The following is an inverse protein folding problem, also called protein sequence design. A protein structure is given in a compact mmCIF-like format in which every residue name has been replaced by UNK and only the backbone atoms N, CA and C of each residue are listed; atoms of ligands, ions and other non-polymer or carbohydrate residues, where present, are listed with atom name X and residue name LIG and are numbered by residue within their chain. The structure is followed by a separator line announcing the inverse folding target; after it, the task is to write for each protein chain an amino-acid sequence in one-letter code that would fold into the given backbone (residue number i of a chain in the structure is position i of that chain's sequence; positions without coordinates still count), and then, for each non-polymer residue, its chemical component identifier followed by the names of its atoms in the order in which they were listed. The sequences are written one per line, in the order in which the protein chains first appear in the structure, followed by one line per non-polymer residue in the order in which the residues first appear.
data_IF_394479394912
#
_entry.id   IF_394479394912
#
_cell.length_a   1.000
_cell.length_b   1.000
_cell.length_c   1.000
_cell.angle_alpha   90.00
_cell.angle_beta   90.00
_cell.angle_gamma   90.00
#
_symmetry.space_group_name_H-M   'P 1'
#
loop_
_entity.id
_entity.type
_entity.pdbx_description
1 polymer ?
#
# COMPACT_ATOMS: atom_id res chain seq x y z
N UNK A 1 18.13 -23.19 7.43
CA UNK A 1 16.42 -23.67 8.28
C UNK A 1 15.46 -22.98 7.02
N UNK A 2 14.59 -23.78 6.95
CA UNK A 2 13.61 -23.30 6.18
C UNK A 2 12.74 -22.13 6.63
N UNK A 3 12.62 -20.97 5.99
CA UNK A 3 11.89 -20.19 5.86
C UNK A 3 10.63 -19.91 5.73
N UNK A 4 10.14 -19.91 7.14
CA UNK A 4 8.45 -20.58 7.48
C UNK A 4 7.62 -19.29 6.44
N UNK A 5 6.98 -19.64 5.97
CA UNK A 5 5.61 -18.62 5.55
C UNK A 5 4.27 -18.09 6.13
N UNK A 6 3.91 -16.85 5.65
CA UNK A 6 3.32 -16.64 6.60
C UNK A 6 1.79 -16.79 6.31
N UNK A 7 0.65 -17.55 6.94
CA UNK A 7 -0.74 -17.84 6.62
C UNK A 7 -1.06 -16.68 5.77
N UNK A 8 -0.86 -15.38 5.79
CA UNK A 8 -1.08 -14.17 4.61
C UNK A 8 -0.55 -14.67 3.51
N UNK A 9 0.60 -15.43 3.15
CA UNK A 9 0.88 -15.60 1.87
C UNK A 9 0.15 -16.28 0.85
N UNK A 10 -1.34 -15.95 0.50
CA UNK A 10 -2.15 -16.53 0.02
C UNK A 10 -2.46 -16.74 -1.25
N UNK A 11 -1.35 -16.85 -2.63
CA UNK A 11 -0.90 -17.46 -3.37
C UNK A 11 -0.19 -19.07 -3.01
N UNK A 12 0.51 -18.88 -2.10
CA UNK A 12 1.78 -19.87 -1.77
C UNK A 12 0.73 -20.82 -0.97
N UNK A 13 -0.18 -20.47 0.40
CA UNK A 13 -1.14 -21.04 1.16
C UNK A 13 -1.90 -22.10 0.31
N UNK A 14 -2.40 -20.71 -0.86
CA UNK A 14 -3.61 -22.02 -1.77
C UNK A 14 -3.04 -23.19 -2.47
N UNK A 15 -1.75 -22.67 -3.48
CA UNK A 15 -1.03 -23.83 -4.11
C UNK A 15 -0.98 -25.41 -3.11
N UNK A 16 -0.13 -24.82 -2.00
CA UNK A 16 0.12 -26.03 -1.03
C UNK A 16 -1.15 -26.75 -0.25
N UNK A 17 -2.66 -25.97 -0.39
CA UNK A 17 -3.64 -26.71 -0.42
C UNK A 17 -4.43 -27.19 -1.83
N UNK A 18 -4.68 -26.67 -2.96
CA UNK A 18 -4.64 -27.94 -4.08
C UNK A 18 -3.49 -28.89 -3.93
N UNK A 19 -2.28 -28.66 -3.82
CA UNK A 19 -1.61 -29.95 -3.78
C UNK A 19 -1.78 -31.19 -3.09
N UNK A 20 -1.89 -30.98 -1.92
CA UNK A 20 -2.46 -31.36 -1.15
C UNK A 20 -3.77 -31.78 -0.81
N UNK A 21 -4.48 -31.65 -1.70
CA UNK A 21 -5.85 -31.89 -1.95
C UNK A 21 -6.75 -31.33 -1.27
N UNK A 22 -6.66 -30.43 -0.34
CA UNK A 22 -7.67 -29.92 1.18
C UNK A 22 -8.18 -28.26 -0.27
N UNK A 23 -9.24 -28.24 0.51
CA UNK A 23 -10.08 -27.27 -0.19
C UNK A 23 -10.04 -25.93 -0.18
N UNK A 24 -9.35 -25.21 -0.67
CA UNK A 24 -9.34 -23.64 -0.67
C UNK A 24 -10.05 -22.68 0.20
N UNK A 25 -11.58 -23.01 0.07
CA UNK A 25 -12.45 -22.43 1.04
C UNK A 25 -12.40 -22.39 2.51
N UNK A 26 -11.81 -23.05 3.56
CA UNK A 26 -10.84 -23.44 4.49
C UNK A 26 -10.16 -21.59 5.22
N UNK A 27 -9.19 -21.17 4.14
CA UNK A 27 -8.22 -19.89 3.96
C UNK A 27 -8.71 -18.73 4.90
N UNK A 28 -9.81 -18.30 4.90
CA UNK A 28 -9.92 -17.45 5.27
C UNK A 28 -10.93 -17.55 6.66
N UNK A 29 -11.08 -18.88 7.11
CA UNK A 29 -11.64 -19.47 8.27
C UNK A 29 -9.70 -19.48 9.48
N UNK A 30 -9.06 -20.02 8.11
CA UNK A 30 -7.60 -19.72 8.95
C UNK A 30 -7.26 -18.07 9.43
N UNK A 31 -7.62 -17.39 8.32
CA UNK A 31 -6.89 -15.78 8.66
C UNK A 31 -8.23 -15.50 9.41
N UNK A 32 -9.29 -15.98 9.57
CA UNK A 32 -9.82 -15.10 11.06
C UNK A 32 -9.64 -15.41 12.16
N UNK A 33 -9.03 -17.36 12.65
CA UNK A 33 -8.85 -17.63 13.69
C UNK A 33 -7.83 -16.31 14.27
N UNK A 34 -6.76 -16.06 13.58
CA UNK A 34 -5.42 -15.61 13.46
C UNK A 34 -5.70 -14.55 13.75
N UNK A 35 -6.55 -13.52 13.23
CA UNK A 35 -6.99 -12.35 13.78
C UNK A 35 -8.08 -12.33 15.42
N UNK A 36 -8.80 -13.08 15.37
CA UNK A 36 -9.30 -13.03 17.14
C UNK A 36 -8.38 -14.08 18.12
N UNK A 37 -7.28 -14.75 17.71
CA UNK A 37 -6.36 -15.02 18.88
C UNK A 37 -4.80 -15.19 18.33
N UNK A 38 -4.46 -13.27 18.78
CA UNK A 38 -2.98 -13.18 18.49
C UNK A 38 -1.97 -14.45 19.37
N UNK A 39 -1.11 -14.94 19.04
CA UNK A 39 0.05 -15.44 19.53
C UNK A 39 -0.39 -17.11 19.52
N UNK A 40 -1.82 -17.75 18.83
CA UNK A 40 -2.29 -19.11 18.47
C UNK A 40 -1.01 -19.49 17.66
N UNK A 41 -1.50 -20.82 18.06
CA UNK A 41 -1.04 -22.04 17.28
C UNK A 41 -1.42 -22.67 16.17
N UNK A 42 -1.25 -23.33 14.65
CA UNK A 42 -1.94 -23.40 13.47
C UNK A 42 -3.08 -25.13 13.82
N UNK A 43 -2.38 -25.42 14.71
CA UNK A 43 -2.78 -27.05 15.16
C UNK A 43 -4.11 -27.11 16.01
N UNK A 44 -4.53 -25.33 16.90
CA UNK A 44 -5.20 -25.26 17.39
C UNK A 44 -6.75 -24.67 17.06
N UNK A 45 -6.82 -24.42 15.32
CA UNK A 45 -7.43 -23.61 14.19
C UNK A 45 -8.65 -25.02 14.27
N UNK A 46 -9.81 -24.74 14.56
CA UNK A 46 -10.77 -25.45 14.42
C UNK A 46 -11.45 -25.98 13.57
N UNK A 47 -12.55 -27.16 13.45
CA UNK A 47 -12.82 -27.37 11.99
C UNK A 47 -11.94 -27.31 10.79
N UNK A 48 -10.99 -27.50 10.74
CA UNK A 48 -9.66 -27.86 9.46
C UNK A 48 -9.86 -29.41 9.07
N UNK A 49 -10.14 -29.78 8.19
CA UNK A 49 -9.15 -31.50 7.97
C UNK A 49 -7.96 -31.80 8.61
N UNK A 50 -8.09 -33.02 8.90
CA UNK A 50 -7.22 -33.52 9.57
C UNK A 50 -5.74 -33.58 8.83
N UNK A 51 -6.05 -33.55 7.47
CA UNK A 51 -4.41 -33.20 6.35
C UNK A 51 -4.13 -31.61 6.71
N UNK A 52 -4.88 -30.80 6.86
CA UNK A 52 -4.31 -29.55 6.72
C UNK A 52 -3.52 -29.18 8.10
N UNK A 53 -3.42 -29.92 9.37
CA UNK A 53 -2.12 -29.36 10.13
C UNK A 53 -1.04 -29.90 9.90
N UNK A 54 -0.48 -30.99 9.52
CA UNK A 54 0.74 -31.46 8.80
C UNK A 54 1.42 -30.30 7.91
N UNK A 55 1.05 -29.90 7.20
CA UNK A 55 1.20 -28.87 6.32
C UNK A 55 1.36 -27.22 6.81
N UNK A 56 0.42 -27.08 7.39
CA UNK A 56 0.13 -26.10 8.15
C UNK A 56 1.49 -25.37 9.00
N UNK A 57 1.80 -26.70 9.98
CA UNK A 57 2.70 -26.76 11.08
C UNK A 57 4.48 -26.57 10.51
N UNK A 58 4.44 -27.63 9.50
CA UNK A 58 5.65 -27.47 8.59
C UNK A 58 5.94 -26.38 7.69
N UNK A 59 5.44 -25.96 7.18
CA UNK A 59 5.54 -24.84 6.13
C UNK A 59 5.30 -23.36 6.15
N UNK A 60 4.33 -22.61 7.25
CA UNK A 60 3.09 -21.94 7.03
C UNK A 60 3.47 -21.31 8.91
N UNK A 61 3.46 -20.11 9.62
CA UNK A 61 3.21 -19.59 10.80
C UNK A 61 2.31 -18.80 11.02
N UNK A 62 1.59 -18.43 12.34
CA UNK A 62 0.55 -17.29 11.92
C UNK A 62 0.81 -15.89 11.62
N UNK A 63 1.79 -15.55 11.92
CA UNK A 63 2.93 -14.25 11.34
C UNK A 63 4.45 -14.89 11.62
N UNK A 64 4.51 -14.00 10.48
CA UNK A 64 6.46 -14.04 10.23
C UNK A 64 6.89 -13.03 10.55
N UNK A 65 6.36 -11.73 10.80
CA UNK A 65 6.77 -10.58 11.60
C UNK A 65 6.59 -9.97 13.16
N UNK A 66 7.15 -9.23 13.63
CA UNK A 66 6.60 -9.00 15.23
C UNK A 66 6.41 -7.58 15.36
N UNK A 67 5.68 -6.94 16.00
CA UNK A 67 5.71 -5.64 16.09
C UNK A 67 6.90 -5.08 17.29
N UNK A 68 8.11 -4.71 16.71
CA UNK A 68 8.90 -4.31 17.59
C UNK A 68 9.13 -3.49 18.85
N UNK A 69 8.27 -2.16 18.33
CA UNK A 69 7.94 -0.97 19.07
C UNK A 69 6.63 -0.08 18.18
N UNK A 70 5.95 0.79 19.60
CA UNK A 70 4.91 1.56 19.20
C UNK A 70 5.07 2.83 19.11
N UNK A 71 5.32 4.00 18.76
CA UNK A 71 5.56 5.16 19.13
C UNK A 71 4.10 5.88 18.67
N UNK A 72 3.70 6.58 19.97
CA UNK A 72 2.51 7.32 19.67
C UNK A 72 2.56 8.94 19.68
N UNK A 73 1.71 9.51 18.62
CA UNK A 73 2.30 10.93 18.94
C UNK A 73 1.56 11.62 20.10
N UNK A 74 2.13 12.97 20.57
CA UNK A 74 1.40 13.62 21.66
C UNK A 74 0.15 13.88 21.65
N UNK A 75 -0.92 13.96 20.57
CA UNK A 75 -2.10 14.14 20.28
C UNK A 75 -2.56 13.09 20.25
N UNK A 76 -2.30 11.89 20.78
CA UNK A 76 -2.98 10.29 20.57
C UNK A 76 -3.73 9.97 18.88
N UNK A 77 -3.54 11.29 17.85
CA UNK A 77 -4.01 10.62 16.89
C UNK A 77 -3.54 9.73 15.66
N UNK A 78 -2.53 9.59 16.15
CA UNK A 78 -1.16 9.09 15.13
C UNK A 78 -0.02 7.91 15.68
N UNK A 79 0.03 6.32 15.77
CA UNK A 79 0.55 5.76 16.44
C UNK A 79 1.32 5.12 14.97
N UNK A 80 2.76 5.17 15.29
CA UNK A 80 4.00 4.58 14.31
C UNK A 80 4.19 3.01 14.99
N UNK A 81 4.21 2.27 14.15
CA UNK A 81 4.71 0.85 14.39
C UNK A 81 5.96 0.87 13.94
N UNK A 82 7.09 0.24 14.70
CA UNK A 82 8.49 -0.45 14.14
C UNK A 82 8.17 -1.80 14.14
N UNK A 83 8.05 -2.40 12.82
CA UNK A 83 7.83 -3.85 12.69
C UNK A 83 8.96 -4.60 11.66
N UNK A 84 9.36 -5.30 13.15
CA UNK A 84 10.26 -6.57 12.68
C UNK A 84 9.71 -7.62 11.37
N UNK A 85 10.41 -7.82 10.19
CA UNK A 85 10.50 -9.39 9.23
C UNK A 85 11.40 -10.18 9.52
N UNK A 86 10.59 -11.43 9.09
CA UNK A 86 11.64 -12.70 8.93
C UNK A 86 12.90 -12.62 8.85
N UNK A 87 13.31 -11.79 8.29
CA UNK A 87 15.03 -11.99 7.64
C UNK A 87 15.73 -10.56 8.61
N UNK A 88 14.90 -10.23 9.43
CA UNK A 88 15.34 -9.20 10.35
C UNK A 88 15.36 -7.46 10.23
N UNK A 89 14.94 -7.44 8.98
CA UNK A 89 14.94 -5.87 8.49
C UNK A 89 13.65 -5.48 9.32
N UNK A 90 13.34 -3.90 9.01
CA UNK A 90 12.68 -3.30 9.36
C UNK A 90 11.73 -2.29 9.14
N UNK A 91 10.65 -2.71 8.99
CA UNK A 91 9.20 -1.50 8.09
C UNK A 91 8.78 -1.00 9.05
N UNK A 92 8.34 0.26 8.73
CA UNK A 92 7.37 1.21 9.17
C UNK A 92 6.01 0.79 8.88
N UNK A 93 4.63 1.04 9.76
CA UNK A 93 3.70 1.20 9.47
C UNK A 93 3.02 2.12 10.50
N UNK A 94 2.12 2.95 9.62
CA UNK A 94 1.62 4.56 10.72
C UNK A 94 -0.35 4.39 10.47
N UNK A 95 -1.07 4.07 11.89
CA UNK A 95 -1.81 4.14 12.09
C UNK A 95 -2.30 5.64 12.18
N UNK A 96 -3.18 6.80 11.49
CA UNK A 96 -3.52 7.87 11.52
C UNK A 96 -5.36 7.67 11.77
N UNK A 97 -5.14 8.27 12.85
CA UNK A 97 -7.06 8.97 13.25
C UNK A 97 -7.11 9.86 13.10
N UNK A 98 -8.46 10.08 12.31
CA UNK A 98 -8.84 11.18 12.14
C UNK A 98 -10.45 11.32 11.96
N UNK A 99 -10.90 12.38 13.02
CA UNK A 99 -12.72 12.37 12.65
C UNK A 99 -12.63 13.64 11.26
N UNK A 100 -13.31 13.37 10.22
CA UNK A 100 -13.63 14.32 8.94
C UNK A 100 -14.52 15.04 9.35
N UNK A 101 -15.45 15.19 10.46
CA UNK A 101 -16.48 15.78 10.53
C UNK A 101 -15.94 17.27 11.26
N UNK A 102 -14.48 17.29 11.60
CA UNK A 102 -13.95 18.48 12.39
C UNK A 102 -13.12 19.33 11.00
N UNK A 103 -13.13 18.77 9.87
CA UNK A 103 -13.16 19.68 8.35
C UNK A 103 -14.46 20.45 8.47
N UNK A 104 -14.03 21.48 7.76
CA UNK A 104 -14.83 22.18 7.44
C UNK A 104 -14.18 22.55 5.91
N UNK A 105 -14.97 22.31 4.93
CA UNK A 105 -14.73 22.68 3.11
C UNK A 105 -15.89 23.27 2.49
N UNK A 106 -15.54 24.73 1.74
CA UNK A 106 -16.40 25.80 1.63
C UNK A 106 -17.51 26.08 3.12
N UNK A 107 -17.48 26.23 3.68
CA UNK A 107 -17.99 26.34 5.38
C UNK A 107 -18.95 25.32 5.88
N UNK A 108 -19.13 24.34 5.02
CA UNK A 108 -19.99 22.61 5.34
C UNK A 108 -18.84 22.38 6.10
N UNK A 109 -19.46 21.20 6.99
CA UNK A 109 -18.79 20.34 7.81
C UNK A 109 -18.41 18.51 6.68
N UNK A 110 -17.42 18.69 7.18
CA UNK A 110 -17.44 17.41 5.62
C UNK A 110 -18.21 16.12 6.02
N UNK A 111 -18.93 15.51 5.51
CA UNK A 111 -19.53 14.19 5.76
C UNK A 111 -18.62 13.34 6.05
N UNK A 112 -19.10 12.28 6.89
CA UNK A 112 -18.28 11.05 7.26
C UNK A 112 -18.17 10.85 8.85
N UNK A 113 -17.22 10.44 9.76
CA UNK A 113 -17.03 10.50 11.16
C UNK A 113 -15.58 9.78 11.30
N UNK A 114 -15.31 9.63 12.37
CA UNK A 114 -13.80 8.80 12.44
C UNK A 114 -13.52 7.58 11.80
N UNK A 115 -11.94 8.03 11.23
CA UNK A 115 -11.71 6.93 10.63
C UNK A 115 -10.18 6.98 10.99
N UNK A 116 -9.65 5.51 10.93
CA UNK A 116 -8.32 5.10 10.99
C UNK A 116 -7.97 4.83 9.43
N UNK A 117 -6.50 5.33 8.81
CA UNK A 117 -6.26 5.31 8.09
C UNK A 117 -4.55 4.41 8.32
N UNK A 118 -4.66 3.12 7.76
CA UNK A 118 -3.22 2.49 7.58
C UNK A 118 -2.08 2.93 6.83
N UNK A 119 -1.02 3.46 7.15
CA UNK A 119 -0.29 3.99 5.69
C UNK A 119 0.92 2.73 6.00
N UNK A 120 1.08 1.87 5.09
CA UNK A 120 1.94 0.66 4.78
C UNK A 120 3.11 0.91 3.85
N UNK A 121 3.99 -0.25 3.87
CA UNK A 121 4.99 -0.40 3.38
C UNK A 121 4.76 -1.54 2.74
N UNK A 122 6.09 -1.43 1.27
CA UNK A 122 5.81 -2.26 0.48
C UNK A 122 7.19 -3.41 0.16
N UNK A 123 8.19 -2.61 0.47
CA UNK A 123 9.25 -2.72 0.33
C UNK A 123 10.02 -2.35 1.70
N UNK A 124 11.80 -2.91 2.00
CA UNK A 124 12.45 -2.83 2.61
C UNK A 124 13.46 -1.53 1.84
N UNK A 125 13.10 -1.02 2.39
CA UNK A 125 14.06 0.60 1.49
C UNK A 125 13.15 0.82 0.18
N UNK A 126 14.15 1.94 -0.89
CA UNK A 126 13.49 2.49 -2.13
C UNK A 126 14.40 2.78 -3.19
N UNK A 127 14.09 2.14 -4.72
CA UNK A 127 15.15 2.40 -5.44
C UNK A 127 14.85 4.05 -6.00
N UNK A 128 13.87 4.49 -5.86
CA UNK A 128 13.45 5.96 -6.31
C UNK A 128 14.40 6.93 -6.37
N UNK A 129 15.20 7.10 -5.39
CA UNK A 129 15.81 7.73 -5.01
C UNK A 129 15.26 9.12 -4.83
N UNK A 130 14.14 9.50 -4.50
CA UNK A 130 13.40 10.38 -3.72
C UNK A 130 14.64 11.33 -2.92
N UNK A 131 14.89 12.40 -2.95
CA UNK A 131 15.78 13.05 -2.01
C UNK A 131 15.20 14.07 -0.82
N UNK A 132 13.80 13.80 -1.34
CA UNK A 132 13.25 14.48 0.15
C UNK A 132 13.22 13.03 1.02
N UNK A 133 13.12 12.23 0.38
CA UNK A 133 12.63 10.85 1.11
C UNK A 133 13.91 10.02 1.80
N UNK A 134 13.61 10.24 3.13
CA UNK A 134 14.66 9.11 3.52
C UNK A 134 14.77 7.95 3.40
N UNK A 135 13.56 6.85 3.30
CA UNK A 135 13.54 5.57 2.45
C UNK A 135 14.64 5.76 1.34
N UNK A 136 14.69 7.08 0.22
CA UNK A 136 14.69 7.16 -0.68
C UNK A 136 16.38 7.38 -0.82
N UNK A 137 16.64 7.72 0.46
CA UNK A 137 18.67 7.89 0.51
C UNK A 137 18.96 6.39 1.17
N UNK A 138 18.48 5.52 2.16
CA UNK A 138 18.70 4.48 2.25
C UNK A 138 19.05 3.42 1.32
N UNK A 139 18.48 3.49 -0.12
CA UNK A 139 18.29 2.65 -0.76
C UNK A 139 17.62 1.33 -0.86
N UNK A 140 17.49 0.57 -1.78
CA UNK A 140 16.80 -0.58 -1.51
C UNK A 140 17.07 -1.51 -1.39
N UNK A 141 16.77 -2.56 -0.08
CA UNK A 141 17.30 -3.53 0.21
C UNK A 141 16.40 -5.18 -0.30
N UNK A 142 15.37 -5.52 -0.06
CA UNK A 142 14.39 -5.71 -0.84
C UNK A 142 12.80 -5.85 -0.13
N UNK A 143 12.34 -6.52 -1.48
CA UNK A 143 10.78 -7.02 -1.36
C UNK A 143 10.16 -7.34 -0.33
N UNK A 144 9.06 -6.82 -0.08
CA UNK A 144 7.61 -7.41 0.90
C UNK A 144 7.09 -8.46 0.42
N UNK A 145 6.95 -9.34 1.06
CA UNK A 145 6.06 -10.52 0.62
C UNK A 145 4.64 -10.26 1.17
N UNK A 146 3.74 -11.00 0.28
CA UNK A 146 2.51 -10.51 0.02
C UNK A 146 2.03 -10.51 1.41
N UNK A 147 2.25 -11.66 2.37
CA UNK A 147 1.68 -12.09 3.64
C UNK A 147 2.63 -11.27 4.64
N UNK A 148 3.61 -10.59 4.48
CA UNK A 148 4.54 -9.15 5.41
C UNK A 148 3.93 -8.38 5.60
N UNK A 149 2.90 -7.55 3.91
CA UNK A 149 2.35 -6.69 3.76
C UNK A 149 0.83 -6.62 4.52
N UNK A 150 0.21 -7.83 4.23
CA UNK A 150 -1.22 -7.84 5.42
C UNK A 150 -0.85 -8.05 6.40
N UNK A 151 0.45 -8.33 7.39
CA UNK A 151 0.63 -8.59 8.51
C UNK A 151 0.83 -6.88 9.43
N UNK A 152 1.24 -6.16 8.22
CA UNK A 152 0.97 -4.38 9.21
C UNK A 152 -0.79 -4.41 9.36
N UNK A 153 -1.39 -4.27 8.40
CA UNK A 153 -2.70 -4.90 8.97
C UNK A 153 -3.07 -5.38 9.62
N UNK A 154 -2.29 -6.76 9.93
CA UNK A 154 -3.23 -7.54 10.81
C UNK A 154 -2.46 -6.69 12.75
N UNK A 155 -0.90 -6.33 12.33
CA UNK A 155 -0.73 -5.87 13.79
C UNK A 155 -1.79 -4.32 13.84
N UNK A 156 -1.80 -3.49 12.89
CA UNK A 156 -2.04 -2.34 13.47
C UNK A 156 -3.77 -2.77 13.76
N UNK A 157 -4.88 -3.51 13.02
CA UNK A 157 -5.82 -3.94 13.90
C UNK A 157 -5.53 -4.31 14.84
N UNK A 158 -5.17 -4.60 15.78
CA UNK A 158 -4.77 -4.97 16.79
C UNK A 158 -5.43 -3.13 17.82
N UNK A 159 -4.35 -2.61 17.13
CA UNK A 159 -4.70 -1.08 17.88
C UNK A 159 -5.47 -0.19 17.95
N UNK A 160 -6.16 -0.25 16.38
CA UNK A 160 -7.40 0.39 16.19
C UNK A 160 -8.00 0.18 15.22
N UNK A 161 -9.24 0.29 14.42
CA UNK A 161 -10.43 -0.18 13.92
C UNK A 161 -9.86 0.40 12.41
N UNK A 162 -9.16 -0.31 11.71
CA UNK A 162 -8.62 0.37 10.24
C UNK A 162 -9.66 0.25 9.04
N UNK A 163 -9.86 1.29 8.63
CA UNK A 163 -10.66 1.23 7.63
C UNK A 163 -10.72 2.07 5.92
N UNK A 164 -9.11 2.52 6.12
CA UNK A 164 -8.38 3.03 4.80
C UNK A 164 -7.04 2.42 5.15
N UNK A 165 -6.53 1.73 3.69
CA UNK A 165 -5.60 1.37 3.73
C UNK A 165 -4.75 2.47 2.79
N UNK A 166 -3.40 2.99 2.73
CA UNK A 166 -2.71 3.67 1.81
C UNK A 166 -1.40 3.34 1.63
N UNK A 167 -0.61 2.73 1.00
CA UNK A 167 0.82 2.32 -0.09
C UNK A 167 1.56 3.08 -0.16
N UNK A 168 1.64 4.17 1.06
CA UNK A 168 2.51 5.61 1.29
C UNK A 168 3.82 5.03 2.43
N UNK A 169 3.82 3.99 2.74
CA UNK A 169 4.99 3.59 3.77
C UNK A 169 6.06 3.62 2.96
N UNK A 170 7.01 2.51 3.46
CA UNK A 170 8.58 2.39 2.65
C UNK A 170 8.33 1.66 1.38
N UNK A 171 9.18 2.26 0.49
CA UNK A 171 8.90 1.17 -1.24
C UNK A 171 8.33 1.83 -2.24
N UNK A 172 8.13 1.18 -3.50
CA UNK A 172 7.82 1.73 -4.49
C UNK A 172 6.76 0.58 -4.75
N UNK A 173 5.24 0.41 -4.62
CA UNK A 173 4.46 -0.56 -4.82
C UNK A 173 4.18 -1.15 -6.07
N UNK A 174 4.36 -0.12 -7.02
CA UNK A 174 4.53 -0.82 -8.27
C UNK A 174 5.61 -1.42 -8.95
N UNK A 175 7.30 -1.70 -7.95
CA UNK A 175 8.07 -2.13 -8.46
C UNK A 175 8.09 -3.24 -7.27
N UNK A 176 6.80 -4.24 -6.94
CA UNK A 176 6.53 -5.25 -5.56
C UNK A 176 5.23 -5.53 -6.22
N UNK A 177 4.69 -5.74 -7.79
CA UNK A 177 3.38 -6.06 -8.38
C UNK A 177 2.75 -6.86 -7.92
N UNK A 178 3.59 -7.83 -7.94
CA UNK A 178 2.91 -9.11 -7.63
C UNK A 178 1.96 -9.57 -6.17
N UNK A 179 3.40 -9.19 -5.40
CA UNK A 179 2.67 -9.34 -3.63
C UNK A 179 1.84 -8.07 -3.63
N UNK A 180 2.28 -6.89 -4.09
CA UNK A 180 0.86 -6.03 -4.05
C UNK A 180 -0.71 -6.59 -4.39
N UNK A 181 -0.89 -6.89 -5.40
CA UNK A 181 -2.05 -7.67 -5.73
C UNK A 181 -2.44 -8.66 -4.88
N UNK A 182 -1.61 -9.49 -4.23
CA UNK A 182 -2.68 -10.39 -3.19
C UNK A 182 -2.44 -10.24 -2.18
N UNK A 183 -1.63 -8.79 -1.45
CA UNK A 183 -2.12 -8.54 -0.51
C UNK A 183 -3.13 -7.81 -0.62
N UNK A 184 -3.30 -7.05 -1.65
CA UNK A 184 -4.88 -6.39 -1.84
C UNK A 184 -5.92 -7.15 -2.02
N UNK A 185 -6.20 -8.36 -2.72
CA UNK A 185 -6.88 -8.88 -2.80
C UNK A 185 -7.12 -9.91 -1.35
N UNK A 186 -6.51 -10.08 -0.82
CA UNK A 186 -6.51 -10.49 1.17
C UNK A 186 -7.14 -9.71 1.65
N UNK A 187 -6.64 -8.51 1.77
CA UNK A 187 -7.31 -6.93 2.06
C UNK A 187 -8.65 -6.73 1.87
N UNK A 188 -9.00 -6.68 0.71
CA UNK A 188 -10.63 -6.60 0.36
C UNK A 188 -11.37 -8.20 0.40
N UNK A 189 -11.00 -9.44 0.59
CA UNK A 189 -11.42 -10.93 1.06
C UNK A 189 -11.67 -10.94 2.34
N UNK A 190 -12.72 -11.90 2.63
CA UNK A 190 -13.08 -12.14 4.01
C UNK A 190 -11.55 -12.86 4.48
N UNK A 191 -11.61 -12.52 5.78
CA UNK A 191 -12.12 -11.95 7.39
C UNK A 191 -12.83 -10.29 7.00
N UNK A 192 -11.19 -9.37 5.82
CA UNK A 192 -11.11 -8.32 6.65
C UNK A 192 -11.93 -7.18 5.71
N UNK A 193 -12.76 -7.93 4.48
CA UNK A 193 -13.39 -6.84 3.47
C UNK A 193 -12.97 -5.70 3.47
N UNK A 194 -12.24 -4.97 3.40
CA UNK A 194 -11.91 -3.43 3.23
C UNK A 194 -12.59 -3.47 1.52
N UNK A 195 -13.17 -2.26 1.63
CA UNK A 195 -13.98 -1.90 0.10
C UNK A 195 -12.58 -1.58 -0.86
N UNK A 196 -12.07 -1.91 -1.97
CA UNK A 196 -11.24 -1.38 -2.84
C UNK A 196 -11.00 0.21 -2.87
N UNK A 197 -12.70 0.83 -2.77
CA UNK A 197 -12.66 2.59 -2.39
C UNK A 197 -11.87 2.80 -1.48
N UNK A 198 -11.61 2.53 -0.53
CA UNK A 198 -11.00 2.62 0.61
C UNK A 198 -9.39 2.32 0.94
N UNK A 199 -8.93 1.73 -0.68
CA UNK A 199 -7.35 1.38 -0.28
C UNK A 199 -6.74 2.38 -1.93
N UNK A 200 -5.88 3.14 -1.34
CA UNK A 200 -4.87 3.89 -2.34
C UNK A 200 -3.87 3.59 -2.55
N UNK A 201 -3.32 3.21 -3.73
CA UNK A 201 -2.17 2.83 -4.00
C UNK A 201 -1.21 4.20 -4.57
N UNK A 202 -0.20 4.67 -4.14
CA UNK A 202 0.47 5.87 -4.46
C UNK A 202 2.21 4.91 -5.20
N UNK A 203 2.36 6.07 -6.23
CA UNK A 203 3.54 5.58 -7.59
C UNK A 203 4.09 7.09 -7.68
N UNK A 204 5.30 6.84 -7.66
CA UNK A 204 6.55 8.10 -8.48
C UNK A 204 6.35 7.55 -10.08
N UNK A 205 5.91 6.24 -10.41
CA UNK A 205 6.48 5.73 -11.67
C UNK A 205 7.44 5.22 -12.05
N UNK A 206 7.65 3.77 -11.81
CA UNK A 206 9.10 3.62 -12.02
C UNK A 206 10.02 3.44 -13.17
N UNK A 207 11.20 3.99 -13.51
CA UNK A 207 11.87 3.62 -14.60
C UNK A 207 11.85 2.52 -15.49
N UNK A 208 11.78 1.30 -15.04
CA UNK A 208 11.47 -0.05 -15.57
C UNK A 208 10.19 0.20 -16.85
N UNK A 209 9.46 0.61 -16.69
CA UNK A 209 7.66 0.77 -17.42
C UNK A 209 7.93 2.04 -18.14
N UNK A 210 8.58 1.83 -19.72
CA UNK A 210 8.20 2.49 -20.79
C UNK A 210 6.91 3.16 -20.62
N UNK A 211 6.89 4.33 -21.58
CA UNK A 211 5.07 4.60 -21.58
C UNK A 211 4.53 3.85 -21.91
N UNK A 212 4.46 2.60 -22.75
CA UNK A 212 3.80 1.70 -22.88
C UNK A 212 3.23 0.71 -21.85
N UNK A 213 4.33 0.78 -21.18
CA UNK A 213 4.61 0.00 -19.69
C UNK A 213 3.86 0.46 -18.75
N UNK A 214 3.68 2.08 -18.39
CA UNK A 214 2.85 2.75 -17.75
C UNK A 214 1.49 2.48 -17.77
N UNK A 215 1.01 2.94 -18.77
CA UNK A 215 -0.15 2.49 -19.51
C UNK A 215 -0.91 0.95 -18.48
N UNK A 216 0.25 -0.10 -19.15
CA UNK A 216 0.09 -1.45 -19.25
C UNK A 216 0.03 -1.59 -17.80
N UNK A 217 0.75 -1.24 -16.69
CA UNK A 217 0.62 -1.48 -15.42
C UNK A 217 -0.13 -0.53 -14.64
N UNK A 218 -0.61 0.45 -14.73
CA UNK A 218 -2.20 1.17 -14.40
C UNK A 218 -3.20 0.36 -14.80
N UNK A 219 -3.01 0.47 -15.83
CA UNK A 219 -4.62 -0.61 -16.86
C UNK A 219 -4.53 -1.89 -16.48
N UNK A 220 -3.28 -2.60 -16.08
CA UNK A 220 -3.04 -3.72 -15.36
C UNK A 220 -3.48 -3.79 -13.96
N UNK A 221 -2.94 -2.90 -13.21
CA UNK A 221 -3.98 -2.70 -11.57
C UNK A 221 -4.95 -2.50 -11.82
N UNK A 222 -6.10 -1.63 -12.52
CA UNK A 222 -7.38 -1.33 -12.81
C UNK A 222 -7.80 -2.85 -12.98
N UNK A 223 -7.09 -3.39 -14.07
CA UNK A 223 -8.18 -4.63 -14.67
C UNK A 223 -7.76 -5.98 -13.25
N UNK A 224 -6.82 -6.19 -12.47
CA UNK A 224 -6.75 -6.88 -11.46
C UNK A 224 -7.15 -6.59 -10.36
N UNK A 225 -7.62 -5.27 -9.90
CA UNK A 225 -7.72 -4.99 -8.85
C UNK A 225 -8.91 -3.47 -9.35
N UNK A 226 -10.06 -3.64 -9.73
CA UNK A 226 -11.28 -2.98 -10.03
C UNK A 226 -11.41 -2.31 -8.57
N UNK A 227 -11.90 -0.59 -8.70
CA UNK A 227 -12.63 -0.36 -7.61
C UNK A 227 -10.97 0.44 -6.74
N UNK A 228 -10.21 0.20 -6.72
CA UNK A 228 -9.03 1.12 -5.93
C UNK A 228 -9.17 2.56 -6.44
N UNK A 229 -8.02 2.93 -5.65
CA UNK A 229 -7.26 4.73 -5.46
C UNK A 229 -6.25 4.61 -6.17
N UNK A 230 -5.95 5.43 -7.37
CA UNK A 230 -4.93 5.62 -8.18
C UNK A 230 -4.19 7.46 -7.05
N UNK A 231 -2.97 7.45 -6.60
CA UNK A 231 -2.26 8.39 -6.25
C UNK A 231 -1.22 8.49 -6.90
N UNK A 232 -0.85 9.74 -7.48
CA UNK A 232 0.65 9.83 -8.06
C UNK A 232 1.07 11.00 -7.40
N UNK A 233 2.66 10.13 -7.00
CA UNK A 233 3.67 11.41 -6.52
C UNK A 233 3.82 12.20 -8.44
N UNK A 234 3.73 13.30 -8.10
CA UNK A 234 4.15 14.81 -8.71
C UNK A 234 5.18 15.14 -8.54
N UNK A 235 5.01 16.25 -7.01
CA UNK A 235 6.14 17.05 -6.85
C UNK A 235 6.28 18.07 -7.23
N UNK A 236 6.47 18.01 -8.65
CA UNK A 236 6.83 19.41 -9.38
C UNK A 236 6.17 19.69 -10.71
N UNK A 237 5.17 20.90 -11.18
CA UNK A 237 4.82 21.23 -12.22
C UNK A 237 5.67 21.29 -13.85
N UNK A 238 7.05 21.35 -13.48
CA UNK A 238 8.32 21.14 -14.17
C UNK A 238 9.19 20.49 -14.41
N UNK A 239 9.47 20.03 -15.04
CA UNK A 239 10.35 18.69 -15.41
C UNK A 239 11.60 18.99 -14.95
N UNK A 240 12.66 20.02 -14.82
CA UNK A 240 14.07 20.15 -14.45
C UNK A 240 13.42 20.04 -12.91
N UNK A 241 12.85 20.61 -11.89
CA UNK A 241 12.82 20.92 -10.76
C UNK A 241 12.30 19.14 -10.20
N UNK A 242 11.21 19.01 -11.17
CA UNK A 242 11.18 16.98 -10.75
C UNK A 242 12.17 16.18 -10.75
N UNK A 243 13.24 16.27 -11.81
CA UNK A 243 14.30 15.78 -11.88
C UNK A 243 15.57 15.76 -11.18
N UNK A 244 15.21 17.59 -10.29
CA UNK A 244 16.39 17.38 -9.33
C UNK A 244 15.89 16.87 -7.99
N UNK A 245 14.66 16.77 -7.45
CA UNK A 245 13.92 16.19 -6.52
C UNK A 245 13.44 14.76 -6.39
N UNK A 246 13.70 14.41 -7.71
CA UNK A 246 13.20 12.74 -7.89
C UNK A 246 14.01 12.50 -9.48
N UNK A 247 15.55 11.98 -8.91
CA UNK A 247 16.12 11.37 -10.14
C UNK A 247 15.83 10.48 -11.06
N UNK A 248 14.65 9.89 -10.92
CA UNK A 248 14.05 8.87 -11.36
C UNK A 248 12.91 9.38 -12.31
N UNK A 249 12.59 10.39 -12.14
CA UNK A 249 11.94 11.56 -13.38
C UNK A 249 12.76 11.87 -14.36
N UNK A 250 13.42 11.49 -14.48
CA UNK A 250 14.46 11.87 -15.87
C UNK A 250 14.25 10.76 -16.75
N UNK A 251 13.63 9.34 -16.28
CA UNK A 251 13.55 8.26 -17.25
C UNK A 251 12.12 8.56 -17.70
N UNK A 252 11.33 9.58 -17.16
CA UNK A 252 10.07 9.47 -17.18
C UNK A 252 9.59 11.11 -17.34
N UNK A 253 9.67 11.57 -18.47
CA UNK A 253 9.14 12.90 -18.77
C UNK A 253 8.10 13.46 -18.60
N UNK A 254 7.47 14.76 -18.06
CA UNK A 254 6.46 14.90 -17.27
C UNK A 254 4.87 14.84 -18.08
N UNK A 255 5.63 15.56 -19.53
CA UNK A 255 4.57 15.58 -20.67
C UNK A 255 3.86 13.96 -21.02
N UNK A 256 4.54 12.64 -21.09
CA UNK A 256 4.40 11.48 -21.48
C UNK A 256 3.42 11.25 -19.50
N UNK A 257 3.53 11.47 -18.61
CA UNK A 257 3.51 11.07 -17.82
C UNK A 257 1.77 11.91 -17.61
N UNK A 258 1.78 13.19 -17.85
CA UNK A 258 0.09 13.45 -17.77
C UNK A 258 -0.46 12.40 -18.66
N UNK A 259 -0.06 12.46 -19.97
CA UNK A 259 -0.80 12.00 -21.01
C UNK A 259 -1.01 10.82 -20.95
N UNK A 260 -0.21 10.02 -20.12
CA UNK A 260 -0.42 8.16 -19.32
C UNK A 260 -1.50 8.32 -17.92
N UNK A 261 -1.61 9.10 -17.55
CA UNK A 261 -3.01 9.43 -16.47
C UNK A 261 -4.15 10.34 -16.67
N UNK A 262 -4.16 10.81 -18.12
CA UNK A 262 -5.14 11.34 -18.79
C UNK A 262 -5.89 10.27 -19.41
N UNK A 263 -4.83 9.36 -20.30
CA UNK A 263 -5.48 7.46 -20.81
C UNK A 263 -6.06 7.11 -19.56
N UNK A 264 -5.77 7.20 -18.31
CA UNK A 264 -5.93 5.96 -17.13
C UNK A 264 -7.34 6.61 -16.70
N UNK A 265 -7.43 8.04 -17.11
CA UNK A 265 -8.79 8.70 -16.29
C UNK A 265 -9.79 8.23 -17.08
N UNK A 266 -9.87 8.81 -18.56
CA UNK A 266 -11.02 8.27 -19.11
C UNK A 266 -11.13 7.29 -19.35
N UNK A 267 -10.22 6.01 -19.45
CA UNK A 267 -10.46 4.48 -19.18
C UNK A 267 -11.30 4.24 -18.30
N UNK A 268 -10.56 4.70 -16.90
CA UNK A 268 -11.54 4.35 -15.06
C UNK A 268 -12.43 4.89 -15.25
N UNK A 269 -12.69 6.00 -15.60
CA UNK A 269 -13.91 6.85 -14.99
C UNK A 269 -13.41 7.38 -13.62
N UNK A 270 -11.77 7.45 -13.13
CA UNK A 270 -11.84 7.91 -11.85
C UNK A 270 -11.09 8.72 -11.47
N UNK A 271 -11.33 9.15 -10.51
CA UNK A 271 -10.46 10.59 -9.85
C UNK A 271 -9.41 9.87 -9.96
N UNK A 272 -8.13 11.00 -9.84
CA UNK A 272 -6.64 10.36 -9.66
C UNK A 272 -6.31 11.49 -8.45
N UNK A 273 -5.52 10.99 -7.56
CA UNK A 273 -4.76 11.77 -6.74
C UNK A 273 -3.52 12.49 -7.33
N UNK A 274 -3.30 13.54 -6.64
CA UNK A 274 -2.06 14.33 -7.18
C UNK A 274 -1.38 14.41 -5.94
N UNK A 275 -0.28 13.89 -5.52
CA UNK A 275 0.81 14.38 -4.37
C UNK A 275 1.56 15.34 -4.39
N UNK A 276 1.69 16.32 -3.42
CA UNK A 276 2.56 17.85 -4.19
C UNK A 276 3.39 17.60 -2.98
N UNK A 277 4.16 17.65 -2.47
CA UNK A 277 5.11 18.03 -1.33
C UNK A 277 5.67 19.32 -1.91
N UNK A 278 5.39 20.09 -0.54
CA UNK A 278 5.53 21.79 -0.59
C UNK A 278 7.74 21.59 0.02
N UNK A 279 8.15 22.03 -0.64
CA UNK A 279 9.39 22.15 -0.27
C UNK A 279 10.27 23.29 -0.47
N UNK A 280 10.57 23.85 0.74
CA UNK A 280 10.87 25.86 0.78
C UNK A 280 11.62 25.94 -0.59
N UNK A 281 11.56 26.87 -1.18
CA UNK A 281 12.23 27.35 -2.36
C UNK A 281 12.73 26.84 -3.31
N UNK A 282 12.33 25.66 -3.50
CA UNK A 282 11.75 24.38 -4.57
C UNK A 282 10.93 24.59 -5.24
N UNK A 283 10.09 24.36 -4.85
CA UNK A 283 8.46 23.94 -5.21
C UNK A 283 7.51 24.86 -4.93
N UNK A 284 7.21 25.33 -4.06
CA UNK A 284 6.77 26.15 -3.29
C UNK A 284 5.94 27.56 -3.33
N UNK A 285 6.81 28.11 -4.47
CA UNK A 285 6.12 29.43 -4.84
C UNK A 285 5.28 29.56 -5.87
N UNK A 286 4.50 30.99 -5.69
CA UNK A 286 3.42 31.13 -6.64
C UNK A 286 2.89 30.76 -7.70
N UNK A 287 4.64 31.07 -7.85
CA UNK A 287 4.52 30.37 -10.33
C UNK A 287 4.59 29.32 -10.33
N UNK A 288 4.59 28.71 -9.36
CA UNK A 288 4.67 27.17 -9.39
C UNK A 288 3.11 26.48 -9.23
N UNK A 289 2.37 27.40 -8.34
CA UNK A 289 0.73 26.92 -8.29
C UNK A 289 0.19 27.28 -9.45
N UNK A 290 0.62 28.54 -10.29
CA UNK A 290 -0.07 28.76 -11.47
C UNK A 290 0.19 27.62 -12.25
N UNK A 291 1.70 27.52 -12.87
CA UNK A 291 2.05 26.19 -13.74
C UNK A 291 1.40 24.67 -13.42
N UNK A 292 1.03 24.26 -12.09
CA UNK A 292 0.76 23.30 -11.85
C UNK A 292 -0.86 23.42 -12.16
N UNK A 293 -1.34 24.81 -12.13
CA UNK A 293 -2.80 25.03 -12.60
C UNK A 293 -3.01 24.70 -13.64
N UNK A 294 -2.31 24.79 -14.87
CA UNK A 294 -2.30 24.86 -16.14
C UNK A 294 -1.86 23.47 -16.42
N UNK A 295 -0.96 22.70 -15.82
CA UNK A 295 -0.82 21.11 -16.07
C UNK A 295 -1.62 20.50 -15.78
N UNK A 296 -3.01 20.32 -14.77
CA UNK A 296 -3.93 19.45 -14.03
C UNK A 296 -4.79 20.18 -15.01
N UNK A 297 -5.48 21.10 -16.00
CA UNK A 297 -6.59 21.89 -16.30
C UNK A 297 -6.74 20.73 -17.44
N UNK A 298 -6.39 19.74 -17.74
CA UNK A 298 -6.80 18.76 -18.73
C UNK A 298 -7.27 17.67 -18.16
N UNK A 299 -7.30 17.44 -17.20
CA UNK A 299 -7.50 16.45 -15.91
C UNK A 299 -9.06 17.06 -15.71
N UNK A 300 -10.22 15.78 -15.67
CA UNK A 300 -11.40 15.74 -15.33
C UNK A 300 -11.69 15.66 -14.25
N UNK A 301 -11.57 16.87 -13.15
CA UNK A 301 -12.14 16.83 -12.16
C UNK A 301 -13.99 16.45 -11.54
N UNK A 302 -14.06 15.29 -11.68
CA UNK A 302 -15.43 14.99 -11.37
C UNK A 302 -16.04 16.06 -10.42
N UNK A 303 -16.94 17.15 -10.88
CA UNK A 303 -18.20 17.75 -10.10
C UNK A 303 -18.83 17.50 -8.79
#
# INVERSE_FOLDING_TARGET
MATHRSVFDAAELRAQFNDAGINPQFIPSIWKYVLQNPGCELDEIPDLPSSAYPLLCSKFKPLTSTVHSVLHSTDGVTAKLLIRLQNGAFVEAVIMTYDTRLGKYGGKPRPGGPRSTLCISSQVGCKMGCKFCATGTMGFKDNLRSGEIVEQLVHASRLSNIRNVVFMGMGEPLNNYTALVEAIRVMTGSPFQLSPKRITVSTVIPPNFAMVGIIHAINKLHSDLPGLNLAVSLHAPVQEVRCQIMPSARAFPLEKLMTALQAYQNNSQKKIFIEYIMLDGVNDEEQHAHQLGKLLETFQVSK
#
